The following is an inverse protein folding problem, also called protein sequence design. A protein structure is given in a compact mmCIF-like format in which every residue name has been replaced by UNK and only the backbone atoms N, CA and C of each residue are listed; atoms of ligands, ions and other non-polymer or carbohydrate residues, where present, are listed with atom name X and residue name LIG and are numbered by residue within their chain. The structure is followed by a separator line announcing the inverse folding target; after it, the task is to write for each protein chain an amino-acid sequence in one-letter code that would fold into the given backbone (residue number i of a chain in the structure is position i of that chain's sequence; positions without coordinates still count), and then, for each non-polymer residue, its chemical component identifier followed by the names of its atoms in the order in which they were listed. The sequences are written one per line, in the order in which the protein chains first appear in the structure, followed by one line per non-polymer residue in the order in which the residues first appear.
data_IF_087885179505
#
_entry.id   IF_087885179505
#
_cell.length_a   1.000
_cell.length_b   1.000
_cell.length_c   1.000
_cell.angle_alpha   90.00
_cell.angle_beta   90.00
_cell.angle_gamma   90.00
#
_symmetry.space_group_name_H-M   'P 1'
#
loop_
_entity.id
_entity.type
_entity.pdbx_description
1 polymer ?
#
# COMPACT_ATOMS: atom_id res chain seq x y z
N UNK A 1 -11.08 -30.79 16.07
CA UNK A 1 -11.50 -30.60 14.68
C UNK A 1 -12.00 -30.98 13.55
N UNK A 2 -12.34 -32.00 13.78
CA UNK A 2 -13.28 -32.67 12.33
C UNK A 2 -14.76 -31.89 12.10
N UNK A 3 -15.38 -31.83 13.76
CA UNK A 3 -16.52 -31.10 13.29
C UNK A 3 -16.95 -30.05 12.92
N UNK A 4 -15.89 -28.69 13.48
CA UNK A 4 -15.98 -27.15 13.44
C UNK A 4 -16.07 -27.10 11.43
N UNK A 5 -15.25 -28.13 11.03
CA UNK A 5 -14.72 -27.80 9.47
C UNK A 5 -16.55 -28.28 8.48
N UNK A 6 -17.30 -29.34 9.03
CA UNK A 6 -18.53 -29.19 8.52
C UNK A 6 -19.48 -28.56 8.36
N UNK A 7 -19.48 -27.90 9.78
CA UNK A 7 -20.67 -26.71 9.98
C UNK A 7 -20.02 -25.62 9.31
N UNK A 8 -18.63 -25.61 8.84
CA UNK A 8 -18.72 -24.04 8.24
C UNK A 8 -18.55 -24.44 6.98
N UNK A 9 -18.74 -25.13 6.36
CA UNK A 9 -18.51 -25.75 4.67
C UNK A 9 -20.38 -25.64 4.22
N UNK A 10 -21.37 -25.94 5.12
CA UNK A 10 -22.72 -26.24 5.23
C UNK A 10 -22.91 -24.40 4.64
N UNK A 11 -22.54 -23.87 5.99
CA UNK A 11 -23.18 -22.19 5.73
C UNK A 11 -22.34 -21.70 4.20
N UNK A 12 -21.39 -22.29 3.89
CA UNK A 12 -20.59 -21.41 2.92
C UNK A 12 -21.60 -21.95 2.05
N UNK A 13 -22.14 -23.59 1.57
CA UNK A 13 -22.37 -24.12 0.16
C UNK A 13 -24.35 -23.05 -0.02
N UNK A 14 -24.74 -22.74 1.59
CA UNK A 14 -26.12 -22.09 1.44
C UNK A 14 -25.52 -20.59 0.91
N UNK A 15 -24.85 -19.77 1.22
CA UNK A 15 -24.51 -18.22 0.49
C UNK A 15 -23.92 -18.24 -0.84
N UNK A 16 -23.65 -19.69 -1.50
CA UNK A 16 -23.05 -19.51 -2.69
C UNK A 16 -23.51 -19.72 -4.15
N UNK A 17 -24.81 -20.13 -3.75
CA UNK A 17 -26.26 -20.08 -4.96
C UNK A 17 -26.61 -19.36 -5.98
N UNK A 18 -26.34 -18.97 -6.92
CA UNK A 18 -26.91 -17.63 -7.71
C UNK A 18 -27.80 -17.21 -7.64
N UNK A 19 -28.54 -16.29 -7.52
CA UNK A 19 -29.77 -15.44 -7.72
C UNK A 19 -30.07 -15.30 -9.17
N UNK A 20 -30.63 -16.38 -9.71
CA UNK A 20 -30.75 -15.41 -11.26
C UNK A 20 -32.56 -15.39 -10.77
N UNK A 21 -33.22 -13.80 -10.99
CA UNK A 21 -34.25 -13.75 -11.10
C UNK A 21 -35.60 -13.82 -12.22
N UNK A 22 -36.13 -14.34 -12.28
CA UNK A 22 -37.08 -14.41 -13.29
C UNK A 22 -38.86 -14.12 -12.61
N UNK A 23 -39.21 -13.47 -13.45
CA UNK A 23 -40.75 -12.86 -13.02
C UNK A 23 -41.49 -13.10 -12.02
N UNK A 24 -41.32 -14.33 -11.52
CA UNK A 24 -42.63 -14.94 -10.67
C UNK A 24 -41.48 -15.03 -9.33
N UNK A 25 -42.32 -14.27 -8.34
CA UNK A 25 -41.15 -14.11 -6.92
C UNK A 25 -41.04 -15.82 -6.20
N UNK A 26 -40.30 -16.82 -6.86
CA UNK A 26 -40.29 -17.83 -6.04
C UNK A 26 -39.22 -18.34 -6.56
N UNK A 27 -38.51 -18.70 -5.15
CA UNK A 27 -37.16 -18.84 -5.37
C UNK A 27 -37.21 -20.78 -5.30
N UNK A 28 -36.62 -21.65 -6.36
CA UNK A 28 -37.23 -22.63 -6.02
C UNK A 28 -35.31 -23.68 -5.54
N UNK A 29 -35.45 -24.19 -4.22
CA UNK A 29 -33.82 -24.94 -4.22
C UNK A 29 -34.36 -26.23 -4.20
N UNK A 30 -32.81 -26.48 -5.37
CA UNK A 30 -32.61 -28.22 -5.30
C UNK A 30 -31.81 -29.16 -4.35
N UNK A 31 -32.59 -30.04 -4.13
CA UNK A 31 -31.67 -30.84 -2.69
C UNK A 31 -30.45 -31.84 -3.27
N UNK A 32 -29.24 -31.15 -2.30
CA UNK A 32 -28.12 -32.29 -2.90
C UNK A 32 -27.81 -33.04 -1.47
N UNK A 33 -27.59 -34.48 -1.61
CA UNK A 33 -27.68 -35.48 -1.13
C UNK A 33 -26.59 -35.29 -0.22
N UNK A 34 -26.00 -35.44 1.20
CA UNK A 34 -24.51 -35.71 1.64
C UNK A 34 -24.41 -37.15 2.15
N UNK A 35 -23.23 -38.12 2.41
CA UNK A 35 -23.23 -39.35 2.40
C UNK A 35 -22.99 -39.52 3.33
N UNK A 36 -23.40 -40.96 3.96
CA UNK A 36 -23.98 -41.35 5.27
C UNK A 36 -22.25 -41.69 5.74
N UNK A 37 -21.58 -40.94 7.26
CA UNK A 37 -20.98 -41.68 7.90
C UNK A 37 -21.66 -40.82 9.18
N UNK A 38 -21.72 -41.81 10.43
CA UNK A 38 -21.54 -41.62 12.16
C UNK A 38 -21.59 -40.63 12.28
N UNK A 39 -22.65 -40.05 13.12
CA UNK A 39 -23.00 -39.01 14.19
C UNK A 39 -22.73 -39.54 15.83
N UNK A 40 -21.98 -38.85 16.20
CA UNK A 40 -21.66 -39.72 17.98
C UNK A 40 -22.16 -38.88 18.51
N UNK A 41 -23.67 -39.37 19.54
CA UNK A 41 -24.25 -38.51 20.15
C UNK A 41 -23.71 -37.49 21.14
N UNK A 42 -23.69 -36.15 21.48
CA UNK A 42 -23.41 -35.55 22.79
C UNK A 42 -23.83 -36.07 24.02
N UNK A 43 -22.57 -35.78 24.67
CA UNK A 43 -22.94 -35.71 26.22
C UNK A 43 -23.96 -34.43 26.62
N UNK A 44 -24.59 -34.98 28.35
CA UNK A 44 -25.83 -34.15 28.84
C UNK A 44 -25.00 -32.86 29.00
N UNK A 45 -23.77 -32.64 29.25
CA UNK A 45 -22.94 -31.66 29.96
C UNK A 45 -22.45 -30.84 28.61
N UNK A 46 -22.42 -31.31 27.47
CA UNK A 46 -22.00 -30.91 26.38
C UNK A 46 -23.33 -30.16 25.78
N UNK A 47 -24.76 -30.51 26.12
CA UNK A 47 -25.90 -30.22 26.03
C UNK A 47 -26.46 -28.99 26.46
N UNK A 48 -25.66 -28.82 27.40
CA UNK A 48 -26.04 -27.86 28.69
C UNK A 48 -25.31 -26.68 27.80
N UNK A 49 -23.79 -26.40 27.78
CA UNK A 49 -22.91 -25.36 27.45
C UNK A 49 -23.80 -24.55 25.76
N UNK A 50 -23.93 -26.09 24.92
CA UNK A 50 -24.36 -25.70 24.16
C UNK A 50 -26.18 -24.64 24.04
N UNK A 51 -27.16 -25.37 24.85
CA UNK A 51 -27.98 -24.78 25.33
C UNK A 51 -27.73 -23.39 25.94
N UNK A 52 -26.72 -23.09 26.85
CA UNK A 52 -27.05 -22.03 27.01
C UNK A 52 -26.53 -20.35 26.44
N UNK A 53 -25.65 -21.26 24.96
CA UNK A 53 -25.47 -20.02 23.79
C UNK A 53 -27.11 -19.86 23.32
N UNK A 54 -27.81 -20.87 23.23
CA UNK A 54 -28.71 -20.89 22.35
C UNK A 54 -30.32 -20.51 23.30
N UNK A 55 -30.10 -20.00 24.03
CA UNK A 55 -31.49 -19.92 25.05
C UNK A 55 -32.25 -18.66 24.66
N UNK A 56 -32.12 -18.39 23.74
CA UNK A 56 -32.94 -17.38 22.69
C UNK A 56 -33.77 -17.81 21.30
N UNK A 57 -33.70 -19.19 21.29
CA UNK A 57 -34.22 -20.07 19.65
C UNK A 57 -34.74 -21.21 20.19
N UNK A 58 -35.55 -21.68 21.37
CA UNK A 58 -36.01 -23.12 21.78
C UNK A 58 -36.89 -22.23 22.91
N UNK A 59 -38.28 -21.87 22.86
CA UNK A 59 -39.60 -21.81 22.99
C UNK A 59 -40.57 -21.89 22.01
N UNK A 60 -39.79 -22.82 20.42
CA UNK A 60 -40.78 -22.03 19.25
C UNK A 60 -40.77 -23.38 18.58
N UNK A 61 -40.37 -24.72 19.34
CA UNK A 61 -40.94 -26.70 18.36
C UNK A 61 -41.52 -26.70 19.19
N UNK A 62 -43.08 -27.16 19.69
CA UNK A 62 -43.62 -27.96 20.05
C UNK A 62 -44.36 -27.44 19.01
N UNK A 63 -45.07 -28.00 18.58
CA UNK A 63 -46.29 -27.75 16.86
C UNK A 63 -45.94 -26.40 15.90
N UNK A 64 -44.70 -26.71 15.33
CA UNK A 64 -45.27 -25.90 13.75
C UNK A 64 -45.56 -26.93 12.64
N UNK A 65 -46.93 -26.66 12.62
CA UNK A 65 -47.47 -26.31 11.05
C UNK A 65 -47.28 -25.79 10.58
N UNK A 66 -46.38 -25.36 9.28
CA UNK A 66 -46.45 -24.06 8.67
C UNK A 66 -47.07 -22.31 9.36
N UNK A 67 -46.18 -21.84 9.69
CA UNK A 67 -46.30 -20.33 9.21
C UNK A 67 -45.31 -19.40 10.59
N UNK A 68 -45.09 -18.46 9.69
CA UNK A 68 -43.72 -17.34 9.95
C UNK A 68 -43.11 -17.08 11.74
N UNK A 69 -42.17 -17.47 11.63
CA UNK A 69 -41.18 -16.96 13.16
C UNK A 69 -41.82 -15.20 13.23
N UNK A 70 -42.36 -14.68 14.22
CA UNK A 70 -42.52 -13.84 14.82
C UNK A 70 -42.33 -13.66 16.32
N UNK A 71 -41.08 -13.52 16.87
CA UNK A 71 -40.61 -13.53 17.91
C UNK A 71 -41.19 -12.42 18.85
N UNK A 72 -42.63 -13.03 20.29
CA UNK A 72 -43.20 -12.60 20.84
C UNK A 72 -42.42 -12.15 22.25
N UNK A 73 -42.35 -10.38 21.88
CA UNK A 73 -41.43 -9.81 22.64
C UNK A 73 -41.82 -9.84 24.45
N UNK A 74 -42.96 -10.34 24.49
CA UNK A 74 -43.47 -9.97 26.42
C UNK A 74 -42.64 -11.39 26.78
N UNK A 75 -42.88 -12.31 25.86
CA UNK A 75 -41.91 -13.63 26.74
C UNK A 75 -40.22 -13.24 27.40
N UNK A 76 -40.04 -12.40 26.37
CA UNK A 76 -38.39 -12.26 26.86
C UNK A 76 -38.15 -11.17 27.65
N UNK A 77 -39.33 -10.11 28.19
CA UNK A 77 -39.64 -9.42 28.74
C UNK A 77 -39.94 -10.65 30.41
N UNK A 78 -40.59 -11.35 30.38
CA UNK A 78 -40.91 -12.36 31.79
C UNK A 78 -39.62 -12.74 32.24
N UNK A 79 -38.69 -13.39 31.48
CA UNK A 79 -37.19 -13.85 31.18
C UNK A 79 -36.48 -13.06 31.80
N UNK A 80 -36.66 -11.98 31.97
CA UNK A 80 -35.81 -10.66 32.47
C UNK A 80 -36.10 -9.95 33.67
N UNK A 81 -37.81 -9.75 33.90
CA UNK A 81 -38.55 -9.74 34.92
C UNK A 81 -38.01 -10.93 35.98
N UNK A 82 -37.73 -12.09 35.73
CA UNK A 82 -37.07 -13.16 36.65
C UNK A 82 -35.86 -13.14 37.29
N UNK A 83 -35.25 -12.48 36.67
CA UNK A 83 -33.29 -11.81 36.79
C UNK A 83 -33.18 -10.72 37.07
N UNK A 84 -33.97 -9.49 37.04
CA UNK A 84 -34.27 -8.77 38.57
C UNK A 84 -35.03 -8.65 39.23
N UNK A 85 -35.61 -9.99 39.67
CA UNK A 85 -36.01 -10.28 41.15
C UNK A 85 -35.15 -10.98 41.96
N UNK A 86 -34.02 -11.11 41.38
CA UNK A 86 -32.98 -12.47 42.09
C UNK A 86 -31.73 -11.33 42.34
N UNK A 87 -32.18 -9.82 42.61
CA UNK A 87 -31.24 -8.97 42.42
C UNK A 87 -30.23 -8.67 42.48
N UNK A 88 -29.61 -9.43 40.81
CA UNK A 88 -28.34 -9.95 40.66
C UNK A 88 -27.97 -8.77 39.83
N UNK A 89 -28.54 -7.70 39.03
CA UNK A 89 -28.35 -6.47 38.24
C UNK A 89 -29.52 -5.72 38.90
N UNK A 90 -28.79 -4.15 39.35
CA UNK A 90 -29.77 -3.24 38.81
C UNK A 90 -28.94 -2.18 37.80
N UNK A 91 -29.94 -2.48 36.93
CA UNK A 91 -30.10 -1.51 35.99
C UNK A 91 -31.14 -0.59 35.65
N UNK A 92 -31.13 0.32 35.61
CA UNK A 92 -32.24 1.40 35.63
C UNK A 92 -33.22 1.11 34.70
N UNK A 93 -33.92 0.48 34.72
CA UNK A 93 -35.27 0.23 34.30
C UNK A 93 -35.58 1.28 32.76
N UNK A 94 -35.61 2.27 33.35
CA UNK A 94 -36.15 3.67 32.30
C UNK A 94 -34.74 3.96 31.31
N UNK A 95 -33.88 3.41 31.79
CA UNK A 95 -32.16 3.95 30.92
C UNK A 95 -32.80 3.38 29.78
N UNK A 96 -33.09 1.75 30.01
CA UNK A 96 -32.40 0.65 29.14
C UNK A 96 -34.09 0.79 28.17
N UNK A 97 -34.88 1.08 28.72
CA UNK A 97 -35.83 1.35 27.82
C UNK A 97 -36.14 2.92 26.99
N UNK A 98 -35.83 3.63 27.45
CA UNK A 98 -35.23 4.57 26.99
C UNK A 98 -33.94 4.25 25.25
N UNK A 99 -32.91 3.60 25.88
CA UNK A 99 -31.66 3.19 24.98
C UNK A 99 -32.78 2.53 23.88
N UNK A 100 -33.59 1.42 24.34
CA UNK A 100 -34.31 0.59 23.51
C UNK A 100 -35.36 1.23 21.99
N UNK A 101 -36.52 2.51 23.26
CA UNK A 101 -36.71 2.83 22.47
C UNK A 101 -35.93 4.29 21.04
N UNK A 102 -34.62 4.38 21.75
CA UNK A 102 -33.82 5.35 21.17
C UNK A 102 -33.19 4.95 19.64
N UNK A 103 -32.97 3.38 20.42
CA UNK A 103 -32.36 2.98 18.88
C UNK A 103 -33.26 2.32 17.62
N UNK A 104 -34.29 1.99 17.96
CA UNK A 104 -35.79 1.46 17.37
C UNK A 104 -36.14 3.02 16.50
N UNK A 105 -36.06 3.87 17.00
CA UNK A 105 -36.30 5.46 16.57
C UNK A 105 -35.54 5.73 15.41
N UNK A 106 -33.94 5.41 15.72
CA UNK A 106 -33.30 6.17 14.98
C UNK A 106 -32.60 5.16 13.74
N UNK A 107 -32.93 3.77 13.86
CA UNK A 107 -33.21 2.75 12.73
C UNK A 107 -33.84 3.33 11.09
N UNK A 108 -34.75 3.65 12.22
CA UNK A 108 -36.03 4.37 11.05
C UNK A 108 -36.04 6.06 10.52
N UNK A 109 -35.10 6.53 11.23
CA UNK A 109 -34.94 7.92 10.60
C UNK A 109 -33.79 8.21 9.85
N UNK A 110 -33.93 9.29 8.92
CA UNK A 110 -32.93 9.70 7.93
C UNK A 110 -31.81 10.70 8.18
N UNK A 111 -32.35 11.38 9.60
CA UNK A 111 -31.67 12.70 10.16
C UNK A 111 -30.71 12.05 11.21
N UNK A 112 -29.98 13.27 11.73
CA UNK A 112 -29.19 13.29 12.51
C UNK A 112 -30.33 13.70 14.16
N UNK A 113 -29.74 12.98 14.95
CA UNK A 113 -30.70 13.43 16.56
C UNK A 113 -30.88 14.68 16.15
N UNK A 114 -32.09 15.31 16.58
CA UNK A 114 -32.81 16.46 16.94
C UNK A 114 -32.21 17.52 18.42
N UNK A 115 -31.49 16.60 19.55
CA UNK A 115 -31.38 17.33 20.60
C UNK A 115 -30.29 17.42 20.72
N UNK A 116 -29.22 18.29 21.45
CA UNK A 116 -28.57 18.80 22.24
C UNK A 116 -27.37 18.43 21.01
N UNK A 117 -26.28 19.38 21.03
CA UNK A 117 -24.77 19.24 20.77
C UNK A 117 -24.36 18.75 20.64
N UNK A 118 -23.88 17.51 22.17
CA UNK A 118 -23.10 16.52 22.20
C UNK A 118 -23.74 15.11 21.65
N UNK A 119 -25.35 15.17 21.70
CA UNK A 119 -25.48 13.72 21.02
C UNK A 119 -25.41 13.76 18.65
N UNK A 120 -25.64 14.98 18.86
CA UNK A 120 -25.08 15.33 17.41
C UNK A 120 -23.28 15.10 17.34
N UNK A 121 -22.57 15.42 18.21
CA UNK A 121 -21.40 14.91 18.19
C UNK A 121 -20.90 13.21 18.47
N UNK A 122 -21.56 12.91 19.14
CA UNK A 122 -21.28 11.38 19.72
C UNK A 122 -21.96 10.79 18.15
N UNK A 123 -23.10 11.09 17.29
CA UNK A 123 -23.40 10.74 16.26
C UNK A 123 -22.31 10.48 15.10
N UNK A 124 -22.05 11.64 15.05
CA UNK A 124 -20.73 11.94 14.32
C UNK A 124 -19.71 10.97 14.42
N UNK A 125 -19.64 10.70 15.43
CA UNK A 125 -18.28 9.93 15.82
C UNK A 125 -18.55 8.70 15.31
N UNK A 126 -19.65 8.06 15.77
CA UNK A 126 -20.36 7.13 15.43
C UNK A 126 -20.05 6.53 13.62
N UNK A 127 -20.58 7.77 13.06
CA UNK A 127 -20.38 7.49 11.54
C UNK A 127 -19.00 7.22 11.44
N UNK A 128 -18.11 8.29 12.06
CA UNK A 128 -16.32 7.98 11.25
C UNK A 128 -16.21 6.51 11.99
N UNK A 129 -16.90 6.33 13.05
CA UNK A 129 -16.32 4.76 14.00
C UNK A 129 -16.73 3.52 12.34
N UNK A 130 -18.47 3.65 12.51
CA UNK A 130 -18.83 3.03 11.26
C UNK A 130 -18.27 2.84 10.08
N UNK A 131 -17.59 3.89 8.87
CA UNK A 131 -16.83 3.88 7.66
C UNK A 131 -15.76 3.30 8.51
N UNK A 132 -15.06 2.94 9.13
CA UNK A 132 -13.43 2.51 9.53
C UNK A 132 -14.53 1.01 9.62
N UNK A 133 -15.52 0.82 10.22
CA UNK A 133 -15.54 -1.01 10.19
C UNK A 133 -16.29 -1.48 8.99
N UNK A 134 -16.90 -0.81 8.45
CA UNK A 134 -17.51 -0.89 7.17
C UNK A 134 -16.51 -1.28 5.88
N UNK A 135 -15.53 -0.78 6.19
CA UNK A 135 -14.52 -0.66 4.95
C UNK A 135 -13.46 -1.62 5.80
N UNK A 136 -13.37 -2.10 6.75
CA UNK A 136 -12.51 -2.85 7.65
C UNK A 136 -12.74 -4.46 7.11
N UNK A 137 -11.63 -5.48 7.58
CA UNK A 137 -11.36 -6.45 6.83
C UNK A 137 -13.04 -7.25 7.69
N UNK A 138 -12.98 -6.99 9.23
CA UNK A 138 -13.88 -7.50 10.20
C UNK A 138 -15.60 -7.07 9.90
N UNK A 139 -16.10 -8.31 10.19
CA UNK A 139 -17.47 -8.13 10.29
C UNK A 139 -17.71 -7.60 11.77
N UNK A 140 -18.31 -6.16 12.09
CA UNK A 140 -18.81 -5.87 13.53
C UNK A 140 -20.29 -5.84 13.90
N UNK A 141 -20.43 -6.37 14.75
CA UNK A 141 -21.67 -6.59 14.95
C UNK A 141 -22.25 -5.76 16.14
N UNK A 142 -22.89 -4.58 15.68
CA UNK A 142 -23.41 -2.95 16.17
C UNK A 142 -23.60 -3.21 17.60
N UNK A 143 -24.56 -4.30 18.30
CA UNK A 143 -25.36 -4.86 19.46
C UNK A 143 -23.77 -5.00 20.54
N UNK A 144 -22.83 -6.03 20.33
CA UNK A 144 -22.11 -6.62 21.20
C UNK A 144 -20.60 -4.98 21.25
N UNK A 145 -20.97 -4.53 19.77
CA UNK A 145 -19.47 -3.34 19.67
C UNK A 145 -19.97 -1.85 20.95
N UNK A 146 -21.57 -1.86 20.81
CA UNK A 146 -22.14 -0.68 22.04
C UNK A 146 -21.75 -1.61 23.22
N UNK A 147 -22.30 -2.69 23.55
CA UNK A 147 -22.01 -3.55 25.04
C UNK A 147 -20.84 -3.17 25.06
N UNK A 148 -19.53 -3.11 24.38
CA UNK A 148 -18.28 -3.12 24.83
C UNK A 148 -17.65 -2.09 25.35
N UNK A 149 -18.52 -1.02 24.57
CA UNK A 149 -18.31 0.36 24.73
C UNK A 149 -19.24 1.11 26.54
N UNK A 150 -20.35 0.51 26.55
CA UNK A 150 -20.93 0.75 27.49
C UNK A 150 -19.96 0.19 28.55
N UNK A 151 -19.27 -1.12 28.56
CA UNK A 151 -18.86 -1.79 29.66
C UNK A 151 -17.64 -0.96 30.27
N UNK A 152 -16.67 -0.43 29.22
CA UNK A 152 -15.24 0.53 29.71
C UNK A 152 -15.59 1.44 30.23
N UNK A 153 -17.07 2.27 29.74
CA UNK A 153 -17.71 3.61 30.30
C UNK A 153 -18.01 3.38 31.77
N UNK A 154 -18.81 2.15 32.41
CA UNK A 154 -19.10 1.84 33.48
C UNK A 154 -18.58 1.02 34.35
N UNK A 155 -17.25 0.57 34.01
CA UNK A 155 -15.82 0.41 34.49
C UNK A 155 -16.44 -1.38 35.00
N UNK A 156 -16.94 -1.96 33.71
CA UNK A 156 -17.90 -3.29 34.10
C UNK A 156 -17.36 -4.12 33.13
N UNK A 157 -15.34 -3.98 33.18
CA UNK A 157 -14.84 -4.87 31.87
C UNK A 157 -15.04 -6.02 32.41
N UNK A 158 -15.03 -6.79 31.62
CA UNK A 158 -15.09 -8.67 31.38
C UNK A 158 -13.66 -8.95 31.14
N UNK A 159 -13.18 -9.39 32.51
CA UNK A 159 -12.42 -10.17 32.90
C UNK A 159 -11.61 -11.53 31.58
N UNK A 160 -11.64 -10.89 30.28
CA UNK A 160 -11.57 -11.88 29.12
C UNK A 160 -10.29 -12.54 29.26
N UNK A 161 -9.48 -13.97 29.25
CA UNK A 161 -8.38 -14.38 30.11
C UNK A 161 -7.32 -13.84 28.89
N UNK A 162 -5.73 -13.54 29.30
CA UNK A 162 -4.63 -12.78 28.38
C UNK A 162 -4.87 -14.15 26.73
N UNK A 163 -5.01 -15.67 27.00
CA UNK A 163 -5.10 -16.56 26.06
C UNK A 163 -6.32 -16.32 25.27
N UNK A 164 -7.47 -16.10 25.76
CA UNK A 164 -8.40 -15.60 24.77
C UNK A 164 -8.44 -14.45 23.67
N UNK A 165 -7.60 -13.42 23.95
CA UNK A 165 -7.61 -12.06 23.63
C UNK A 165 -6.45 -12.55 22.47
N UNK A 166 -5.66 -13.10 22.89
CA UNK A 166 -4.50 -13.87 21.88
C UNK A 166 -4.87 -14.45 20.73
N UNK A 167 -6.25 -15.33 21.06
CA UNK A 167 -6.25 -16.06 20.26
C UNK A 167 -7.57 -15.92 19.13
N UNK A 168 -8.17 -14.53 19.63
CA UNK A 168 -9.39 -13.61 18.57
C UNK A 168 -8.19 -12.62 17.98
N UNK A 169 -6.79 -12.21 18.02
CA UNK A 169 -6.19 -11.14 17.64
C UNK A 169 -5.64 -11.94 16.27
N UNK A 170 -5.38 -13.51 16.88
CA UNK A 170 -4.65 -14.11 15.98
C UNK A 170 -5.95 -14.96 14.69
N UNK A 171 -6.91 -15.03 14.80
CA UNK A 171 -8.01 -14.94 13.89
C UNK A 171 -8.68 -13.54 13.63
N UNK A 172 -8.43 -12.55 14.19
CA UNK A 172 -8.63 -11.34 13.28
C UNK A 172 -7.67 -11.08 12.09
N UNK A 173 -6.35 -11.14 12.78
CA UNK A 173 -5.61 -11.50 11.62
C UNK A 173 -5.49 -12.20 10.50
N UNK A 174 -5.67 -13.36 10.41
CA UNK A 174 -5.95 -14.33 9.43
C UNK A 174 -6.81 -14.11 8.61
N UNK A 175 -8.24 -12.98 9.03
CA UNK A 175 -9.57 -13.11 8.60
C UNK A 175 -9.19 -11.73 7.11
N UNK A 176 -8.23 -11.21 8.00
CA UNK A 176 -7.45 -9.64 7.08
C UNK A 176 -6.67 -10.29 6.12
N UNK A 177 -5.94 -11.32 6.38
CA UNK A 177 -5.41 -11.69 5.75
C UNK A 177 -6.27 -12.30 4.17
N UNK A 178 -6.98 -13.27 4.34
CA UNK A 178 -7.78 -13.70 3.81
C UNK A 178 -8.52 -13.06 2.80
N UNK A 179 -9.04 -11.96 3.29
CA UNK A 179 -10.17 -10.94 2.77
C UNK A 179 -8.65 -9.59 1.88
N UNK A 180 -7.71 -9.72 1.93
CA UNK A 180 -6.41 -9.00 1.26
C UNK A 180 -6.26 -10.20 0.41
N UNK A 181 -6.02 -11.43 0.15
CA UNK A 181 -5.75 -12.50 -0.94
C UNK A 181 -6.75 -12.84 -1.99
N UNK A 182 -8.06 -12.17 -1.37
CA UNK A 182 -9.43 -12.22 -2.48
C UNK A 182 -9.08 -11.60 -3.17
N UNK A 183 -8.89 -10.35 -2.74
CA UNK A 183 -9.28 -8.46 -3.11
C UNK A 183 -8.09 -9.05 -4.67
N UNK A 184 -6.63 -9.32 -3.71
CA UNK A 184 -5.76 -9.25 -4.43
C UNK A 184 -5.67 -10.15 -5.90
N UNK A 185 -6.27 -11.60 -5.32
CA UNK A 185 -6.53 -12.79 -6.72
C UNK A 185 -7.79 -11.53 -7.69
N UNK A 186 -8.61 -10.74 -7.28
CA UNK A 186 -9.80 -10.34 -8.17
C UNK A 186 -8.64 -9.10 -9.29
N UNK A 187 -8.46 -8.07 -8.23
CA UNK A 187 -7.33 -7.57 -8.94
C UNK A 187 -6.29 -8.46 -10.16
N UNK A 188 -5.61 -8.74 -9.70
CA UNK A 188 -4.86 -9.91 -10.74
C UNK A 188 -5.54 -10.46 -12.12
N UNK A 189 -6.95 -10.94 -12.01
CA UNK A 189 -7.91 -11.46 -12.80
C UNK A 189 -8.09 -10.27 -13.55
N UNK A 190 -8.66 -9.22 -12.65
CA UNK A 190 -8.95 -7.90 -13.91
C UNK A 190 -7.98 -7.86 -14.50
N UNK A 191 -6.71 -7.28 -14.48
CA UNK A 191 -5.39 -7.07 -14.96
C UNK A 191 -5.11 -7.69 -16.14
N UNK A 192 -5.16 -9.05 -15.81
CA UNK A 192 -5.09 -9.86 -17.41
C UNK A 192 -5.86 -9.83 -18.30
N UNK A 193 -7.37 -10.01 -17.64
CA UNK A 193 -8.57 -9.51 -18.74
C UNK A 193 -8.28 -8.50 -19.10
N UNK A 194 -7.91 -7.23 -18.43
CA UNK A 194 -7.91 -5.95 -19.60
C UNK A 194 -6.99 -6.06 -20.05
N UNK A 195 -5.83 -6.32 -19.71
CA UNK A 195 -4.36 -6.11 -21.00
C UNK A 195 -4.32 -7.50 -21.61
N UNK A 196 -5.18 -8.56 -21.78
CA UNK A 196 -5.95 -9.14 -22.83
C UNK A 196 -6.53 -8.28 -24.09
N UNK A 197 -7.71 -7.89 -23.59
CA UNK A 197 -8.73 -7.44 -24.39
C UNK A 197 -7.60 -5.94 -25.05
N UNK A 198 -7.06 -4.92 -24.33
CA UNK A 198 -6.63 -4.19 -24.67
C UNK A 198 -5.61 -4.09 -25.87
N UNK A 199 -4.88 -5.44 -25.59
CA UNK A 199 -4.02 -5.31 -26.63
C UNK A 199 -4.36 -5.55 -28.00
N UNK A 200 -5.51 -6.11 -28.03
CA UNK A 200 -6.58 -6.50 -29.26
C UNK A 200 -7.23 -5.40 -30.34
N UNK A 201 -6.77 -4.45 -29.03
CA UNK A 201 -7.62 -2.34 -29.86
C UNK A 201 -6.66 -2.15 -30.78
N UNK A 202 -7.66 -1.50 -31.79
CA UNK A 202 -6.67 -0.80 -32.84
C UNK A 202 -5.49 -0.09 -32.55
N UNK A 203 -4.55 0.06 -32.82
CA UNK A 203 -3.50 1.26 -32.69
C UNK A 203 -2.39 0.55 -31.32
N UNK A 204 -2.92 0.34 -30.58
CA UNK A 204 -2.64 -0.30 -29.37
C UNK A 204 -1.50 -1.06 -29.83
N UNK A 205 0.03 -1.02 -29.27
CA UNK A 205 0.86 -1.06 -29.10
C UNK A 205 1.31 -2.06 -27.90
N UNK A 206 1.77 -3.67 -27.89
CA UNK A 206 2.36 -4.22 -26.84
C UNK A 206 4.07 -4.43 -27.37
N UNK A 207 4.86 -4.04 -25.64
CA UNK A 207 6.14 -4.27 -25.81
C UNK A 207 6.99 -5.53 -25.69
N UNK A 208 7.51 -6.14 -25.68
CA UNK A 208 8.50 -7.56 -25.06
C UNK A 208 8.14 -7.21 -23.39
N UNK A 209 7.89 -6.46 -22.85
CA UNK A 209 7.98 -6.10 -21.61
C UNK A 209 6.27 -6.37 -20.88
N UNK A 210 5.77 -6.37 -22.00
CA UNK A 210 4.50 -6.63 -21.51
C UNK A 210 3.53 -5.12 -21.26
N UNK A 211 4.48 -3.99 -21.50
CA UNK A 211 3.85 -2.71 -21.58
C UNK A 211 2.76 -2.49 -22.84
N UNK A 212 1.64 -1.25 -22.33
CA UNK A 212 1.39 -1.25 -23.61
C UNK A 212 1.00 0.06 -23.40
N UNK A 213 0.85 0.54 -24.91
CA UNK A 213 0.75 1.98 -25.20
C UNK A 213 -0.16 2.27 -26.55
N UNK A 214 -1.25 3.43 -26.60
CA UNK A 214 -1.18 4.45 -27.85
C UNK A 214 -1.12 5.77 -28.24
N UNK A 215 -0.43 5.72 -28.99
CA UNK A 215 0.41 7.14 -29.65
C UNK A 215 -1.11 8.05 -29.97
N UNK A 216 -1.44 9.18 -29.49
CA UNK A 216 -2.45 10.00 -29.36
C UNK A 216 -1.91 10.97 -30.50
N UNK A 217 -0.98 11.66 -30.05
CA UNK A 217 -0.29 12.71 -30.78
C UNK A 217 1.01 12.29 -30.94
N UNK A 218 2.26 12.26 -32.17
CA UNK A 218 3.73 11.79 -32.68
C UNK A 218 4.23 13.06 -32.36
N UNK A 219 5.15 13.16 -31.63
CA UNK A 219 6.54 14.38 -31.17
C UNK A 219 7.53 14.42 -32.50
N UNK A 220 8.40 15.36 -32.33
CA UNK A 220 9.52 15.73 -33.52
C UNK A 220 10.42 16.04 -32.66
N UNK A 221 10.22 16.52 -31.29
CA UNK A 221 11.38 17.09 -30.80
C UNK A 221 12.37 15.79 -30.34
N UNK A 222 13.36 16.51 -29.49
CA UNK A 222 14.40 15.40 -28.54
C UNK A 222 13.68 14.45 -27.67
N UNK A 223 14.43 13.31 -27.73
CA UNK A 223 13.69 12.18 -27.14
C UNK A 223 14.28 12.05 -25.02
N UNK A 224 14.32 11.40 -24.76
CA UNK A 224 14.80 11.27 -23.00
C UNK A 224 16.07 10.57 -23.38
N UNK A 225 16.87 10.68 -22.63
CA UNK A 225 17.98 10.26 -22.09
C UNK A 225 18.48 10.17 -20.67
N UNK A 226 19.18 9.43 -20.24
CA UNK A 226 19.64 9.40 -18.74
C UNK A 226 19.99 10.54 -18.23
N UNK A 227 19.61 11.61 -17.16
CA UNK A 227 19.75 12.37 -16.53
C UNK A 227 19.00 13.69 -16.97
N UNK A 228 18.18 13.40 -18.06
CA UNK A 228 16.96 14.79 -19.11
C UNK A 228 16.45 15.39 -17.40
N UNK A 229 16.27 16.15 -17.72
CA UNK A 229 14.82 16.42 -17.08
C UNK A 229 13.45 16.90 -17.88
N UNK A 230 12.33 16.80 -17.86
CA UNK A 230 11.14 16.83 -18.67
C UNK A 230 10.02 17.52 -17.95
N UNK A 231 9.46 18.48 -18.80
CA UNK A 231 8.38 19.01 -18.59
C UNK A 231 7.16 18.20 -18.83
N UNK A 232 6.27 17.53 -18.44
CA UNK A 232 4.89 16.87 -18.75
C UNK A 232 3.58 17.40 -17.93
N UNK A 233 2.76 17.21 -18.71
CA UNK A 233 1.14 17.34 -18.29
C UNK A 233 0.81 15.62 -18.62
N UNK A 234 0.75 15.34 -17.28
CA UNK A 234 0.09 14.07 -16.67
C UNK A 234 -1.29 13.99 -16.26
N UNK A 235 -1.99 13.07 -16.44
CA UNK A 235 -3.02 12.39 -15.58
C UNK A 235 -2.90 10.30 -15.46
N UNK A 236 -3.32 9.98 -14.16
CA UNK A 236 -3.01 8.93 -13.89
C UNK A 236 -4.52 7.80 -13.42
N UNK A 237 -4.64 6.61 -13.50
CA UNK A 237 -5.91 6.16 -12.79
C UNK A 237 -5.67 4.81 -13.31
N UNK A 238 -6.45 3.81 -12.43
CA UNK A 238 -6.83 2.63 -12.03
C UNK A 238 -7.19 2.31 -12.94
N UNK A 239 -7.33 0.76 -13.50
CA UNK A 239 -8.89 -0.03 -14.28
C UNK A 239 -9.99 0.65 -14.13
N UNK A 240 -10.09 0.44 -12.47
CA UNK A 240 -11.37 1.07 -11.79
C UNK A 240 -11.64 2.63 -11.12
N UNK A 241 -11.31 2.60 -12.77
CA UNK A 241 -11.45 4.77 -12.72
C UNK A 241 -10.77 5.32 -11.45
N UNK A 242 -10.44 5.08 -10.54
CA UNK A 242 -9.80 5.43 -9.36
C UNK A 242 -8.31 6.39 -9.67
N UNK A 243 -8.52 7.69 -9.69
CA UNK A 243 -7.66 8.49 -9.78
C UNK A 243 -6.31 8.98 -8.96
N UNK A 244 -5.01 8.53 -9.52
CA UNK A 244 -3.58 8.53 -8.72
C UNK A 244 -3.45 10.07 -8.19
N UNK A 245 -3.20 10.54 -9.63
CA UNK A 245 -2.60 11.91 -9.84
C UNK A 245 -2.79 12.23 -11.22
N UNK A 246 -3.45 14.10 -11.14
CA UNK A 246 -3.83 14.77 -12.42
C UNK A 246 -3.09 15.88 -12.42
N UNK A 247 -2.19 16.39 -12.89
CA UNK A 247 -1.59 18.02 -13.39
C UNK A 247 -2.06 18.78 -13.94
N UNK A 248 -3.30 18.33 -14.86
CA UNK A 248 -4.37 19.35 -15.17
C UNK A 248 -5.23 19.57 -14.36
N UNK A 249 -5.94 19.01 -13.31
CA UNK A 249 -6.81 19.72 -11.95
C UNK A 249 -6.04 20.86 -11.50
N UNK A 250 -4.57 20.57 -11.22
CA UNK A 250 -4.14 21.88 -10.21
C UNK A 250 -2.93 22.83 -11.37
N UNK A 251 -3.05 22.35 -12.74
CA UNK A 251 -2.81 23.51 -13.74
C UNK A 251 -1.04 24.06 -13.13
N UNK A 252 -0.34 23.04 -13.36
CA UNK A 252 1.11 22.91 -12.59
C UNK A 252 1.75 21.52 -13.13
N UNK A 253 2.54 22.02 -14.21
CA UNK A 253 3.14 20.91 -14.63
C UNK A 253 4.27 19.81 -14.04
N UNK A 254 4.72 19.01 -14.29
CA UNK A 254 5.30 18.30 -13.21
C UNK A 254 6.64 17.73 -14.09
N UNK A 255 7.51 18.63 -13.65
CA UNK A 255 9.13 18.02 -13.87
C UNK A 255 9.76 16.75 -13.27
N UNK A 256 9.95 16.13 -13.86
CA UNK A 256 10.62 14.89 -14.22
C UNK A 256 12.06 14.26 -14.36
N UNK A 257 13.03 13.85 -13.21
CA UNK A 257 14.15 13.36 -13.75
C UNK A 257 14.37 12.29 -14.14
N UNK A 258 14.58 12.11 -15.55
CA UNK A 258 14.49 11.00 -16.00
C UNK A 258 15.93 9.95 -15.54
N UNK A 259 15.55 8.97 -14.57
CA UNK A 259 16.51 8.11 -14.08
C UNK A 259 16.10 6.42 -13.33
N UNK A 260 17.40 6.06 -13.16
CA UNK A 260 16.53 4.16 -12.63
C UNK A 260 16.56 4.44 -11.59
N UNK A 261 15.69 5.28 -10.63
CA UNK A 261 14.92 5.48 -9.83
C UNK A 261 13.46 5.17 -9.85
N UNK A 262 12.88 5.73 -11.58
CA UNK A 262 11.69 5.41 -11.90
C UNK A 262 11.19 4.02 -12.20
N UNK A 263 9.84 3.46 -11.77
CA UNK A 263 9.83 2.01 -11.54
C UNK A 263 9.66 2.12 -13.58
N UNK A 264 9.67 0.45 -14.15
CA UNK A 264 10.24 0.00 -15.05
C UNK A 264 9.28 0.70 -16.26
N UNK A 265 7.98 0.43 -16.15
CA UNK A 265 6.91 0.79 -17.30
C UNK A 265 7.11 2.22 -17.78
N UNK A 266 7.19 3.30 -17.02
CA UNK A 266 6.94 4.40 -17.14
C UNK A 266 8.27 4.96 -17.14
N UNK A 267 9.45 4.04 -17.11
CA UNK A 267 10.99 4.48 -17.80
C UNK A 267 11.10 4.09 -19.32
N UNK A 268 10.46 2.95 -19.31
CA UNK A 268 10.47 2.17 -20.70
C UNK A 268 9.38 3.71 -21.59
N UNK A 269 8.57 3.77 -21.28
CA UNK A 269 7.31 4.42 -21.83
C UNK A 269 7.95 5.64 -22.14
N UNK A 270 8.95 6.63 -21.61
CA UNK A 270 9.65 7.99 -21.47
C UNK A 270 10.32 7.66 -22.17
N UNK A 271 11.29 6.70 -22.76
CA UNK A 271 12.45 6.54 -23.83
C UNK A 271 11.74 6.36 -25.09
N UNK A 272 10.76 5.85 -24.95
CA UNK A 272 9.68 5.62 -26.64
C UNK A 272 9.56 7.24 -26.80
N UNK A 273 8.84 8.11 -25.82
CA UNK A 273 8.32 9.27 -26.74
C UNK A 273 9.32 10.40 -27.01
N UNK A 274 8.77 11.58 -27.20
CA UNK A 274 10.12 12.74 -27.73
C UNK A 274 8.70 13.98 -27.42
N UNK A 275 9.66 15.12 -27.22
CA UNK A 275 8.90 16.72 -27.14
C UNK A 275 7.89 16.73 -28.27
N UNK A 276 7.00 17.38 -27.93
CA UNK A 276 5.44 17.46 -27.89
C UNK A 276 4.52 16.42 -28.61
N UNK A 277 4.67 15.11 -28.24
CA UNK A 277 4.36 13.66 -28.21
C UNK A 277 2.92 13.50 -26.75
N UNK A 278 2.07 13.10 -27.24
CA UNK A 278 0.78 12.88 -26.31
C UNK A 278 0.43 11.59 -26.68
N UNK A 279 0.79 10.39 -25.51
CA UNK A 279 0.57 9.22 -25.27
C UNK A 279 -0.57 8.50 -24.38
N UNK A 280 -1.42 7.41 -24.73
CA UNK A 280 -2.08 6.96 -23.82
C UNK A 280 -0.98 5.56 -23.21
N UNK A 281 -0.88 4.99 -21.85
CA UNK A 281 0.48 3.65 -21.77
C UNK A 281 -0.43 3.46 -20.27
N UNK A 282 -0.52 1.83 -20.31
CA UNK A 282 -0.91 1.10 -19.63
C UNK A 282 0.22 -0.16 -18.89
N UNK A 283 0.24 0.20 -17.91
CA UNK A 283 1.37 -0.30 -17.35
C UNK A 283 1.36 -1.58 -16.22
N UNK A 284 1.72 -2.49 -16.69
CA UNK A 284 0.86 -3.79 -15.61
C UNK A 284 2.03 -3.74 -14.46
N UNK A 285 1.48 -4.95 -13.57
CA UNK A 285 1.99 -4.38 -11.51
C UNK A 285 3.73 -4.90 -11.91
N UNK A 286 3.70 -5.61 -13.06
CA UNK A 286 5.21 -6.54 -13.08
C UNK A 286 6.09 -5.34 -13.48
N UNK A 287 5.49 -3.89 -14.02
CA UNK A 287 6.44 -3.00 -14.67
C UNK A 287 6.59 -1.85 -13.43
N UNK A 288 5.52 -1.72 -12.58
CA UNK A 288 4.89 -0.65 -11.85
C UNK A 288 5.54 -1.22 -10.19
N UNK A 289 4.51 -1.41 -9.31
CA UNK A 289 4.78 -1.43 -8.04
C UNK A 289 5.72 -2.95 -7.52
N UNK A 290 4.79 -3.80 -8.51
CA UNK A 290 5.04 -5.34 -8.47
C UNK A 290 4.47 -5.75 -7.47
N UNK A 291 3.31 -5.44 -6.53
CA UNK A 291 2.45 -6.30 -5.45
C UNK A 291 2.52 -5.29 -4.30
N UNK A 292 3.43 -3.87 -4.21
CA UNK A 292 3.91 -3.61 -2.97
C UNK A 292 2.78 -2.69 -2.60
N UNK A 293 2.94 -3.11 -1.13
CA UNK A 293 1.67 -1.91 -0.71
C UNK A 293 2.12 -0.56 -0.96
N UNK A 294 1.16 0.15 -1.89
CA UNK A 294 1.06 1.77 -1.70
C UNK A 294 0.09 2.31 -0.88
N UNK A 295 -0.27 2.04 0.29
CA UNK A 295 -1.59 2.91 1.22
C UNK A 295 -1.89 4.03 0.66
N UNK A 296 -0.59 5.06 0.84
CA UNK A 296 -0.77 6.18 0.40
C UNK A 296 -1.18 6.94 -0.67
N UNK A 297 -1.17 5.96 -1.83
CA UNK A 297 -1.59 6.02 -3.02
C UNK A 297 -2.98 5.33 -3.45
N UNK A 298 -3.48 4.60 -2.55
CA UNK A 298 -4.59 3.89 -2.60
C UNK A 298 -4.44 2.59 -3.87
N UNK A 299 -3.16 2.12 -4.30
CA UNK A 299 -2.85 0.89 -5.13
C UNK A 299 -2.94 -0.35 -4.95
N UNK A 300 -4.21 -0.84 -5.08
CA UNK A 300 -3.94 -2.30 -4.80
C UNK A 300 -2.57 -3.40 -5.30
N UNK A 301 -2.16 -4.57 -4.54
CA UNK A 301 -0.93 -5.29 -5.52
C UNK A 301 -2.12 -5.70 -6.75
N UNK A 302 -1.09 -5.95 -7.97
CA UNK A 302 -1.77 -6.57 -9.15
C UNK A 302 -2.34 -5.85 -9.85
N UNK A 303 -2.27 -4.25 -9.23
CA UNK A 303 -3.16 -3.03 -10.20
C UNK A 303 -2.49 -2.52 -11.86
N UNK A 304 -3.15 -2.55 -12.65
CA UNK A 304 -2.22 -1.62 -13.80
C UNK A 304 -2.67 0.11 -13.83
N UNK A 305 -1.56 0.26 -13.94
CA UNK A 305 -1.81 2.05 -13.93
C UNK A 305 -1.52 2.17 -15.30
N UNK A 306 -2.86 3.57 -15.59
CA UNK A 306 -3.23 4.14 -17.19
C UNK A 306 -2.71 5.39 -16.62
N UNK A 307 -1.80 5.87 -17.54
CA UNK A 307 -0.99 7.29 -17.99
C UNK A 307 -1.79 7.81 -18.79
N UNK A 308 -2.38 9.39 -19.03
CA UNK A 308 -2.09 10.00 -20.35
C UNK A 308 -0.87 10.85 -20.02
N UNK A 309 -0.22 10.86 -20.60
CA UNK A 309 1.40 11.90 -20.37
C UNK A 309 1.32 12.65 -22.24
N UNK A 310 1.37 14.18 -21.63
CA UNK A 310 1.91 15.22 -22.27
C UNK A 310 3.43 15.50 -22.52
N UNK A 311 4.64 15.24 -23.55
CA UNK A 311 5.83 15.68 -22.85
C UNK A 311 6.15 17.04 -23.56
N UNK A 312 5.75 18.22 -23.00
CA UNK A 312 5.79 19.76 -22.87
C UNK A 312 7.44 20.38 -23.76
N UNK A 313 8.19 19.32 -22.67
CA UNK A 313 9.78 19.97 -23.02
C UNK A 313 10.46 18.72 -22.53
N UNK A 314 12.09 18.53 -22.74
CA UNK A 314 13.01 18.15 -22.31
C UNK A 314 14.19 19.40 -22.08
N UNK A 315 14.66 19.57 -21.16
CA UNK A 315 15.95 20.00 -20.91
C UNK A 315 16.75 19.46 -19.93
N UNK A 316 18.11 19.67 -20.93
CA UNK A 316 19.17 18.92 -20.89
C UNK A 316 20.17 20.14 -20.00
N UNK A 317 20.45 19.49 -18.20
CA UNK A 317 20.57 20.04 -17.57
C UNK A 317 22.58 21.03 -17.45
N UNK A 318 23.18 21.82 -17.46
CA UNK A 318 24.68 21.65 -17.99
C UNK A 318 25.28 20.65 -16.95
N UNK A 319 24.74 19.99 -15.85
CA UNK A 319 25.08 19.17 -15.22
C UNK A 319 25.31 17.56 -16.43
N UNK A 320 24.05 17.64 -16.88
CA UNK A 320 24.12 16.08 -17.98
C UNK A 320 24.31 16.26 -18.77
N UNK A 321 24.38 17.59 -19.32
CA UNK A 321 25.62 17.90 -20.49
C UNK A 321 26.85 17.76 -20.57
N UNK A 322 27.98 18.01 -18.89
CA UNK A 322 29.10 18.15 -18.33
C UNK A 322 29.45 16.76 -18.77
N UNK A 323 28.58 15.69 -17.89
CA UNK A 323 28.52 14.12 -17.88
C UNK A 323 28.71 13.40 -19.25
N UNK A 324 27.92 14.01 -19.95
CA UNK A 324 27.70 13.37 -21.42
C UNK A 324 29.31 13.76 -22.06
N UNK A 325 29.52 14.92 -21.71
CA UNK A 325 30.84 15.20 -22.45
C UNK A 325 32.40 14.50 -22.28
N UNK A 326 31.93 14.68 -20.95
CA UNK A 326 33.08 13.81 -19.96
C UNK A 326 33.16 12.56 -20.22
N UNK A 327 32.12 11.59 -20.33
CA UNK A 327 32.42 10.13 -20.47
C UNK A 327 33.01 10.15 -22.13
N UNK A 328 33.00 10.91 -22.54
CA UNK A 328 34.07 10.89 -24.24
C UNK A 328 35.15 11.26 -24.40
N UNK A 329 36.14 11.21 -22.83
CA UNK A 329 37.32 11.92 -22.44
C UNK A 329 37.64 10.63 -22.37
N UNK A 330 39.55 10.21 -23.34
CA UNK A 330 40.43 9.15 -23.31
C UNK A 330 40.39 8.31 -22.28
N UNK A 331 40.66 9.41 -20.92
CA UNK A 331 41.11 8.64 -19.66
C UNK A 331 39.77 8.63 -18.78
N UNK A 332 38.71 8.64 -18.94
CA UNK A 332 37.31 8.56 -17.90
C UNK A 332 36.62 7.16 -18.69
N UNK A 333 36.74 6.37 -17.02
CA UNK A 333 35.44 4.96 -17.04
C UNK A 333 34.78 5.70 -16.40
N UNK A 334 33.54 4.84 -17.52
CA UNK A 334 32.02 5.07 -17.02
C UNK A 334 31.45 3.66 -16.21
N UNK A 335 31.05 3.67 -15.01
CA UNK A 335 30.72 2.19 -14.18
C UNK A 335 29.34 2.39 -15.01
N UNK A 336 28.83 1.22 -14.19
CA UNK A 336 27.16 1.35 -15.45
C UNK A 336 26.11 1.98 -14.46
N UNK A 337 26.41 2.19 -13.27
CA UNK A 337 25.42 3.31 -12.49
C UNK A 337 25.50 4.01 -12.85
N UNK A 338 26.77 4.74 -14.20
CA UNK A 338 27.01 6.07 -14.69
C UNK A 338 27.43 7.46 -13.87
N UNK A 339 28.21 6.63 -12.56
CA UNK A 339 29.41 7.52 -11.99
C UNK A 339 31.01 6.94 -13.57
N UNK A 340 31.63 8.19 -13.04
CA UNK A 340 32.64 8.38 -13.72
C UNK A 340 33.83 8.61 -13.14
N UNK A 341 34.96 8.25 -13.48
CA UNK A 341 36.58 8.56 -12.99
C UNK A 341 37.58 8.69 -13.82
N UNK A 342 38.51 8.95 -13.01
CA UNK A 342 39.32 9.28 -14.07
C UNK A 342 40.91 8.76 -13.40
N UNK A 343 41.88 8.07 -13.87
CA UNK A 343 43.06 7.60 -12.77
C UNK A 343 43.99 9.07 -13.05
N UNK A 344 44.54 9.82 -11.92
CA UNK A 344 45.28 10.52 -11.77
C UNK A 344 46.60 10.20 -12.08
N UNK A 345 46.71 9.10 -10.39
CA UNK A 345 47.94 8.13 -10.05
C UNK A 345 47.26 6.96 -9.74
N UNK A 346 47.99 5.83 -10.33
CA UNK A 346 48.07 4.55 -9.67
C UNK A 346 48.56 4.08 -8.47
N UNK A 347 47.83 3.41 -7.52
CA UNK A 347 48.28 3.13 -6.13
C UNK A 347 48.73 1.77 -6.10
N UNK A 348 49.64 1.46 -5.39
CA UNK A 348 50.09 -0.25 -5.89
C UNK A 348 50.12 -1.18 -4.47
N UNK A 349 48.91 -0.56 -3.41
CA UNK A 349 48.69 -0.66 -2.29
C UNK A 349 47.08 -2.29 -2.36
N UNK A 350 46.96 -2.21 -0.88
CA UNK A 350 45.80 -3.07 -1.30
C UNK A 350 44.27 -2.67 -1.67
N UNK A 351 43.41 -3.29 -1.74
CA UNK A 351 42.15 -3.42 -1.94
C UNK A 351 41.32 -2.79 -1.13
N UNK A 352 40.66 -2.00 -0.81
CA UNK A 352 39.68 -1.68 0.43
C UNK A 352 38.70 -2.64 0.40
N UNK A 353 38.37 -3.38 1.71
CA UNK A 353 37.80 -4.20 2.11
C UNK A 353 36.41 -4.82 3.03
N UNK A 354 35.66 -5.50 3.32
CA UNK A 354 34.78 -4.84 4.23
C UNK A 354 35.43 -5.08 5.80
N UNK A 355 35.04 -4.17 6.57
CA UNK A 355 35.63 -4.38 8.02
C UNK A 355 36.87 -3.62 8.29
N UNK A 356 37.33 -2.56 7.04
CA UNK A 356 38.46 -1.95 6.93
C UNK A 356 37.93 -0.46 7.05
N UNK A 357 39.06 0.04 7.60
CA UNK A 357 38.78 1.76 7.53
C UNK A 357 39.82 1.91 6.08
N UNK A 358 39.51 3.35 5.69
CA UNK A 358 40.05 4.04 4.33
C UNK A 358 40.23 5.25 5.30
N UNK A 359 41.39 5.69 5.12
CA UNK A 359 42.07 6.62 5.43
C UNK A 359 41.80 7.62 3.98
N UNK A 360 41.64 8.99 3.80
CA UNK A 360 41.53 9.61 2.74
C UNK A 360 41.71 11.02 2.51
N UNK A 361 42.72 11.89 1.69
CA UNK A 361 42.42 13.14 1.35
C UNK A 361 41.37 13.42 0.16
N UNK A 362 40.51 14.29 0.32
CA UNK A 362 40.03 14.69 -0.70
C UNK A 362 39.31 15.97 -0.68
N UNK A 363 38.77 16.30 -2.19
CA UNK A 363 38.20 17.72 -2.25
C UNK A 363 37.27 17.88 -3.42
N UNK A 364 35.90 18.13 -3.08
CA UNK A 364 34.81 18.22 -3.44
C UNK A 364 34.44 19.58 -4.03
N UNK A 365 34.06 19.89 -5.33
CA UNK A 365 33.51 20.67 -6.27
C UNK A 365 32.20 20.29 -6.80
N UNK A 366 31.22 21.42 -7.46
CA UNK A 366 30.40 21.52 -8.13
C UNK A 366 31.01 21.61 -9.61
N UNK A 367 30.31 21.46 -10.79
CA UNK A 367 31.05 21.65 -11.75
C UNK A 367 31.21 23.06 -12.61
N UNK A 368 30.85 23.69 -12.12
CA UNK A 368 31.13 25.27 -12.04
C UNK A 368 32.70 25.05 -11.40
N UNK A 369 33.55 24.28 -10.68
CA UNK A 369 34.34 24.36 -9.94
C UNK A 369 34.82 24.90 -8.49
N UNK A 370 33.40 25.49 -8.26
CA UNK A 370 33.05 26.17 -7.19
C UNK A 370 33.16 24.92 -5.85
N UNK A 371 34.23 24.77 -4.53
CA UNK A 371 34.76 23.86 -3.99
C UNK A 371 33.73 24.02 -2.80
N UNK A 372 33.05 23.05 -2.39
CA UNK A 372 32.22 22.80 -1.53
C UNK A 372 32.76 22.34 0.08
N UNK A 373 33.67 20.99 -0.04
CA UNK A 373 34.40 20.46 1.33
C UNK A 373 35.60 20.13 0.50
N UNK A 374 36.61 20.12 1.18
CA UNK A 374 38.60 19.61 1.45
C UNK A 374 38.69 19.76 2.55
N UNK A 375 39.27 18.41 2.48
CA UNK A 375 40.23 17.82 3.94
C UNK A 375 41.47 18.62 3.52
N UNK A 376 41.88 18.62 2.59
CA UNK A 376 43.18 19.54 2.33
C UNK A 376 43.21 20.62 3.02
N UNK A 377 42.00 21.77 3.02
CA UNK A 377 41.89 22.81 3.40
C UNK A 377 41.86 23.12 4.59
N UNK A 378 41.61 21.54 5.47
CA UNK A 378 41.44 21.25 6.58
C UNK A 378 42.63 20.89 7.15
N UNK A 379 44.07 20.80 6.34
CA UNK A 379 44.94 19.91 6.95
C UNK A 379 44.90 18.37 7.31
N UNK A 380 44.01 17.58 7.29
CA UNK A 380 43.41 16.86 8.52
C UNK A 380 42.26 15.28 6.75
N UNK A 381 43.24 14.26 6.89
CA UNK A 381 42.63 13.31 6.72
C UNK A 381 41.24 12.81 7.02
N UNK A 382 40.40 11.76 6.53
CA UNK A 382 39.06 11.25 7.23
C UNK A 382 39.25 10.21 7.08
N UNK A 383 38.83 9.21 8.24
CA UNK A 383 39.24 7.99 7.75
C UNK A 383 37.38 7.39 8.04
N UNK A 384 36.96 6.74 6.92
CA UNK A 384 35.96 6.03 6.51
C UNK A 384 35.52 4.33 7.01
N UNK A 385 34.68 3.96 7.62
CA UNK A 385 34.64 2.48 7.57
C UNK A 385 33.57 1.94 6.42
N UNK A 386 33.48 0.83 6.25
CA UNK A 386 32.39 -0.11 5.29
C UNK A 386 31.23 0.73 5.91
N UNK A 387 30.47 1.89 5.84
CA UNK A 387 29.13 2.31 6.68
C UNK A 387 28.54 2.80 5.63
N UNK A 388 27.16 3.10 5.71
CA UNK A 388 26.13 3.62 5.37
C UNK A 388 26.37 5.22 5.37
N UNK A 389 27.57 5.74 5.75
CA UNK A 389 27.45 7.21 6.31
C UNK A 389 27.90 7.83 5.08
N UNK A 390 28.43 7.69 4.02
CA UNK A 390 29.14 8.65 3.19
C UNK A 390 27.68 8.46 1.57
N UNK A 391 27.58 9.22 0.56
CA UNK A 391 26.97 9.60 0.05
C UNK A 391 27.36 8.24 -1.03
N UNK A 392 26.20 7.68 -1.66
CA UNK A 392 25.92 6.41 -2.75
C UNK A 392 27.19 5.94 -3.63
N UNK A 393 27.93 6.82 -4.40
CA UNK A 393 28.93 6.96 -5.47
C UNK A 393 30.02 6.96 -4.63
N UNK A 394 30.30 7.49 -3.37
CA UNK A 394 31.76 7.12 -2.29
C UNK A 394 31.90 5.68 -1.98
N UNK A 395 30.53 5.05 -1.45
CA UNK A 395 30.34 3.52 -1.58
C UNK A 395 30.53 3.06 -2.56
N UNK A 396 30.53 3.02 -4.09
CA UNK A 396 30.54 2.38 -5.08
C UNK A 396 32.40 2.59 -5.62
N UNK A 397 32.48 3.87 -5.85
CA UNK A 397 33.91 4.10 -5.73
C UNK A 397 35.74 3.58 -5.17
N UNK A 398 34.99 3.81 -3.32
CA UNK A 398 36.36 3.79 -2.76
C UNK A 398 36.41 2.07 -2.76
N UNK A 399 35.89 1.30 -3.08
CA UNK A 399 35.73 -0.24 -3.09
C UNK A 399 36.71 -0.68 -4.47
N UNK A 400 36.84 0.08 -5.34
CA UNK A 400 37.62 -0.05 -6.70
C UNK A 400 39.09 0.83 -6.58
N UNK A 401 39.03 1.62 -5.57
CA UNK A 401 40.68 2.14 -5.03
C UNK A 401 41.72 1.55 -3.92
N UNK A 402 42.63 1.80 -4.13
CA UNK A 402 44.20 1.02 -3.59
C UNK A 402 44.58 2.13 -2.96
N UNK A 403 45.53 1.75 -1.59
CA UNK A 403 46.35 2.88 -1.10
C UNK A 403 47.59 3.31 -2.19
N UNK A 404 47.35 4.91 -2.21
CA UNK A 404 48.29 5.50 -3.26
C UNK A 404 47.46 6.19 -4.29
N UNK A 405 46.42 5.32 -4.17
CA UNK A 405 45.48 6.12 -5.52
C UNK A 405 44.96 7.68 -5.55
N UNK A 406 44.77 8.47 -6.60
CA UNK A 406 44.61 9.69 -6.63
C UNK A 406 43.82 9.58 -7.93
N UNK A 407 42.43 9.94 -7.73
CA UNK A 407 41.40 9.68 -8.70
C UNK A 407 40.62 10.85 -8.76
N UNK A 408 40.13 11.50 -9.82
CA UNK A 408 39.35 12.87 -10.13
C UNK A 408 38.26 11.45 -10.55
N UNK A 409 37.05 11.52 -9.39
CA UNK A 409 35.59 11.09 -9.84
C UNK A 409 34.50 12.37 -10.06
N UNK A 410 33.00 11.93 -10.58
CA UNK A 410 32.33 12.80 -11.28
C UNK A 410 30.86 11.47 -10.81
N UNK A 411 30.59 12.00 -9.94
CA UNK A 411 29.46 11.22 -9.41
C UNK A 411 27.77 11.92 -9.44
N UNK A 412 27.14 11.32 -10.22
CA UNK A 412 25.81 12.26 -11.08
C UNK A 412 25.40 12.02 -9.30
N UNK A 413 24.29 13.19 -9.67
CA UNK A 413 23.18 13.69 -8.52
C UNK A 413 22.76 12.40 -7.73
N UNK A 414 22.15 11.76 -8.82
CA UNK A 414 21.05 10.50 -8.07
C UNK A 414 21.94 9.16 -7.17
N UNK A 415 23.62 9.37 -6.75
CA UNK A 415 24.77 8.73 -6.45
C UNK A 415 25.11 10.05 -5.48
N UNK A 416 24.87 11.26 -5.56
CA UNK A 416 25.00 12.07 -4.65
C UNK A 416 23.46 12.57 -3.50
N UNK A 417 23.10 13.80 -3.75
CA UNK A 417 22.10 14.15 -3.23
C UNK A 417 20.70 14.21 -3.98
N UNK A 418 20.44 14.16 -4.97
CA UNK A 418 19.44 14.19 -5.94
C UNK A 418 18.73 15.06 -5.88
N UNK A 419 17.05 15.32 -5.75
CA UNK A 419 16.26 16.67 -5.87
C UNK A 419 16.57 17.38 -4.37
N UNK A 420 17.18 16.41 -3.22
CA UNK A 420 17.09 17.49 -2.25
C UNK A 420 18.00 18.36 -2.46
N UNK A 421 19.58 18.39 -2.81
CA UNK A 421 20.69 18.67 -3.17
C UNK A 421 21.27 18.84 -1.26
N UNK A 422 22.55 19.47 -0.96
CA UNK A 422 22.62 20.09 0.67
C UNK A 422 23.16 21.38 0.48
N UNK A 423 22.00 22.09 1.14
CA UNK A 423 22.36 24.15 1.42
C UNK A 423 23.73 24.05 2.17
N UNK A 424 24.14 25.39 1.65
CA UNK A 424 23.68 26.26 0.93
C UNK A 424 24.53 26.19 -0.38
N UNK A 425 25.70 24.84 -0.20
CA UNK A 425 26.42 24.75 -1.48
C UNK A 425 26.28 23.81 -2.59
N UNK A 426 25.24 23.08 -2.54
CA UNK A 426 24.98 22.18 -3.35
C UNK A 426 23.59 21.99 -3.73
N UNK A 427 23.31 22.42 -4.60
CA UNK A 427 21.94 22.43 -5.28
C UNK A 427 21.12 21.11 -5.42
N UNK A 428 20.18 21.24 -5.68
CA UNK A 428 19.03 20.01 -6.06
C UNK A 428 19.59 19.38 -7.40
N UNK A 429 20.34 18.22 -7.68
CA UNK A 429 20.35 17.88 -9.19
C UNK A 429 22.24 18.06 -9.43
N UNK A 430 23.06 18.46 -8.42
CA UNK A 430 24.12 18.71 -8.78
C UNK A 430 25.16 17.66 -9.34
N UNK A 431 25.59 17.20 -10.23
CA UNK A 431 27.04 16.57 -10.32
C UNK A 431 28.40 17.15 -9.43
N UNK A 432 28.50 15.81 -8.84
CA UNK A 432 30.06 16.36 -7.65
C UNK A 432 30.81 16.07 -8.55
N UNK A 433 32.49 16.71 -8.65
CA UNK A 433 33.75 15.88 -8.72
C UNK A 433 34.25 15.78 -7.86
N UNK A 434 34.80 15.09 -7.18
CA UNK A 434 35.69 14.79 -5.76
C UNK A 434 37.21 14.77 -6.63
N UNK A 435 38.50 15.41 -6.14
CA UNK A 435 39.51 14.77 -5.92
C UNK A 435 39.76 14.08 -4.88
N UNK A 436 40.59 12.54 -4.84
CA UNK A 436 40.46 11.70 -4.05
C UNK A 436 41.71 11.16 -3.84
N UNK A 437 42.42 11.09 -2.85
CA UNK A 437 43.57 10.48 -2.47
C UNK A 437 43.83 9.16 -1.31
N UNK A 438 44.29 8.41 -1.70
CA UNK A 438 43.75 7.19 -0.34
C UNK A 438 45.14 7.31 -0.02
N UNK A 439 45.45 7.49 1.25
CA UNK A 439 46.74 7.56 1.96
C UNK A 439 46.58 6.28 2.92
N UNK A 440 45.92 5.68 3.25
CA UNK A 440 46.35 4.49 4.33
C UNK A 440 44.86 3.34 4.05
N UNK A 441 45.04 2.12 4.32
CA UNK A 441 43.42 1.52 4.21
C UNK A 441 43.70 0.08 5.59
N UNK A 442 43.58 0.43 6.48
CA UNK A 442 43.67 -0.49 8.17
C UNK A 442 42.50 -1.50 7.73
#
# INVERSE_FOLDING_TARGET
MKNTIIITLVIIILFSSKICSDDSNKIKLLPIQLPNKEIKAFTEKELIYFGSIFSGFQSATKHINHKFLTINLDEVIEGFKARVADKQLEIDSKELINVRKNFRLASTEKRPPDQKDVDKLSYFQGIQDATHFSTGPLPVNAKAFIQGVLHVKYNRTLNINKITQDAIFVQVEQLAKIKTNIINEEVKKEQKLFLSENSKIKDVVTTSSGLQYIIIKKGNGIRFDKGTIAKLNYRSHLINGHEINNTYKSKTPYYVHFNDSMFKGLRESLMLMSVGSSWEIYIPSNLAYNGSDTKDLKISPYSTIIYKIEVLDISKTEDYLFLKANKSKKDVITLPSGLQYKIIKKGTGSVFSKGQKIEIHYEGRVINDKVFDSSYKRNQTIKIGFTNRVIKGWQEILKLMKKGDLWEVYIPSELAYSTGGKAPNIKPHATLIFKMEVINIQ
#
